data_IF_047334042968
#
_entry.id   IF_047334042968
#
_cell.length_a   1.000
_cell.length_b   1.000
_cell.length_c   1.000
_cell.angle_alpha   90.00
_cell.angle_beta   90.00
_cell.angle_gamma   90.00
#
_symmetry.space_group_name_H-M   'P 1'
#
loop_
_entity.id
_entity.type
_entity.pdbx_description
1 polymer ?
#
# COMPACT_ATOMS: atom_id res chain seq x y z
N UNK A 1 -22.31 36.45 -1.55
CA UNK A 1 -21.00 36.35 -0.67
C UNK A 1 -21.88 36.35 0.33
N UNK A 2 -22.01 34.72 0.93
CA UNK A 2 -22.31 34.58 2.06
C UNK A 2 -22.08 34.69 3.28
N UNK A 3 -21.77 35.66 3.96
CA UNK A 3 -21.43 35.74 5.30
C UNK A 3 -21.61 35.03 6.25
N UNK A 4 -23.13 34.60 6.48
CA UNK A 4 -23.59 33.56 7.53
C UNK A 4 -22.97 32.28 6.76
N UNK A 5 -22.63 31.72 6.32
CA UNK A 5 -21.89 30.18 6.13
C UNK A 5 -20.63 30.00 6.63
N UNK A 6 -19.50 31.36 6.29
CA UNK A 6 -17.99 31.42 7.10
C UNK A 6 -17.92 31.27 8.42
N UNK A 7 -18.86 32.24 9.10
CA UNK A 7 -19.36 32.39 10.65
C UNK A 7 -19.55 31.17 11.56
N UNK A 8 -20.53 30.18 10.49
CA UNK A 8 -21.27 29.17 11.16
C UNK A 8 -20.13 27.80 10.98
N UNK A 9 -19.46 27.83 9.94
CA UNK A 9 -18.18 26.86 9.59
C UNK A 9 -17.07 26.95 10.97
N UNK A 10 -16.68 28.71 11.26
CA UNK A 10 -15.94 28.72 12.37
C UNK A 10 -16.23 28.25 13.72
N UNK A 11 -17.76 28.42 13.92
CA UNK A 11 -17.92 28.47 15.28
C UNK A 11 -18.42 26.55 15.50
N UNK A 12 -18.19 26.02 14.49
CA UNK A 12 -18.74 24.63 14.67
C UNK A 12 -17.49 23.92 14.93
N UNK A 13 -16.10 24.08 14.33
CA UNK A 13 -14.88 23.76 14.04
C UNK A 13 -14.34 24.05 15.19
N UNK A 14 -14.16 25.34 15.91
CA UNK A 14 -13.98 25.79 17.19
C UNK A 14 -14.62 25.15 18.51
N UNK A 15 -15.97 24.98 18.13
CA UNK A 15 -16.34 23.80 19.05
C UNK A 15 -15.89 22.29 19.14
N UNK A 16 -15.69 22.39 18.12
CA UNK A 16 -15.06 20.16 17.51
C UNK A 16 -13.87 20.67 18.43
N UNK A 17 -13.04 21.66 17.77
CA UNK A 17 -11.68 21.18 18.79
C UNK A 17 -11.66 21.84 20.45
N UNK A 18 -12.35 22.28 20.73
CA UNK A 18 -12.85 22.52 22.56
C UNK A 18 -13.16 21.05 22.56
N UNK A 19 -13.75 20.51 22.33
CA UNK A 19 -14.17 19.34 22.42
C UNK A 19 -13.30 18.54 22.45
N UNK A 20 -12.57 18.10 21.32
CA UNK A 20 -11.38 17.08 20.70
C UNK A 20 -10.54 17.65 22.18
N UNK A 21 -10.18 19.01 22.54
CA UNK A 21 -8.76 19.16 23.64
C UNK A 21 -9.58 18.72 25.02
N UNK A 22 -10.50 18.80 24.85
CA UNK A 22 -11.09 18.21 26.34
C UNK A 22 -11.22 16.90 26.53
N UNK A 23 -11.06 15.86 25.25
CA UNK A 23 -10.70 14.35 25.30
C UNK A 23 -12.06 13.98 25.07
N UNK A 24 -13.35 14.20 25.02
CA UNK A 24 -14.67 13.97 24.62
C UNK A 24 -15.02 13.50 23.55
N UNK A 25 -14.18 13.21 22.15
CA UNK A 25 -14.11 12.90 21.18
C UNK A 25 -12.85 12.35 20.87
N UNK A 26 -13.17 10.92 20.28
CA UNK A 26 -12.26 10.02 19.47
C UNK A 26 -11.70 10.65 18.00
N UNK A 27 -10.52 11.39 17.52
CA UNK A 27 -10.04 11.79 16.30
C UNK A 27 -9.61 10.49 15.76
N UNK A 28 -9.72 10.59 14.41
CA UNK A 28 -9.17 9.81 13.54
C UNK A 28 -8.02 10.69 13.18
N UNK A 29 -6.89 10.11 12.31
CA UNK A 29 -5.77 10.75 11.75
C UNK A 29 -5.71 11.21 10.60
N UNK A 30 -7.20 11.22 9.98
CA UNK A 30 -7.30 12.39 8.77
C UNK A 30 -8.30 13.71 9.50
N UNK A 31 -8.83 13.38 10.20
CA UNK A 31 -9.49 14.47 10.81
C UNK A 31 -8.51 15.69 11.52
N UNK A 32 -7.57 15.07 11.96
CA UNK A 32 -6.35 15.86 12.73
C UNK A 32 -5.35 16.16 11.92
N UNK A 33 -5.42 15.76 10.83
CA UNK A 33 -4.68 16.34 9.75
C UNK A 33 -5.45 17.64 8.96
N UNK A 34 -6.74 17.58 9.25
CA UNK A 34 -7.13 18.69 8.36
C UNK A 34 -7.14 20.15 9.56
N UNK A 35 -7.48 19.81 10.40
CA UNK A 35 -7.92 20.45 11.66
C UNK A 35 -6.27 21.31 12.08
N UNK A 36 -5.21 20.52 12.01
CA UNK A 36 -4.10 21.32 12.08
C UNK A 36 -3.24 22.33 11.25
N UNK A 37 -4.10 21.79 9.58
CA UNK A 37 -4.03 22.33 8.56
C UNK A 37 -4.49 23.59 8.68
N UNK A 38 -5.94 23.84 9.24
CA UNK A 38 -6.53 24.82 9.40
C UNK A 38 -6.35 25.82 10.37
N UNK A 39 -5.69 25.13 11.51
CA UNK A 39 -5.42 25.70 12.65
C UNK A 39 -3.46 26.81 12.28
N UNK A 40 -3.03 25.83 11.38
CA UNK A 40 -1.69 26.30 10.61
C UNK A 40 -1.80 27.20 10.13
N UNK A 41 -3.14 27.13 9.08
CA UNK A 41 -3.38 28.47 8.12
C UNK A 41 -3.82 29.97 9.28
N UNK A 42 -4.61 29.32 10.06
CA UNK A 42 -5.28 30.73 10.99
C UNK A 42 -4.37 31.38 11.51
N UNK A 43 -2.72 30.59 12.22
CA UNK A 43 -1.70 30.77 12.79
C UNK A 43 -0.87 32.10 11.82
N UNK A 44 -0.79 31.41 10.63
CA UNK A 44 -0.12 32.19 9.14
C UNK A 44 -0.52 33.55 9.34
N UNK A 45 -1.53 33.30 8.98
CA UNK A 45 -2.53 34.93 8.92
C UNK A 45 -2.66 35.80 10.66
N UNK A 46 -2.54 35.46 11.82
CA UNK A 46 -2.32 36.15 12.75
C UNK A 46 -0.79 36.56 12.76
N UNK A 47 -0.33 35.46 12.39
CA UNK A 47 1.50 36.11 12.44
C UNK A 47 1.94 37.02 11.16
N UNK A 48 0.71 37.43 10.15
CA UNK A 48 1.28 38.32 9.21
C UNK A 48 0.70 39.56 9.58
N UNK A 49 -0.31 39.29 10.37
CA UNK A 49 -0.82 40.60 10.92
C UNK A 49 -0.02 41.22 12.18
N UNK A 50 1.04 40.64 13.13
CA UNK A 50 1.70 40.76 13.58
C UNK A 50 2.98 41.49 13.20
N UNK A 51 3.89 40.98 12.30
CA UNK A 51 4.55 41.49 11.33
C UNK A 51 3.93 43.02 10.73
N UNK A 52 2.63 42.98 9.57
CA UNK A 52 2.21 44.71 9.67
C UNK A 52 2.16 45.37 10.20
N UNK A 53 1.78 45.09 12.27
CA UNK A 53 1.76 45.66 13.06
C UNK A 53 3.05 46.50 13.49
N UNK A 54 4.18 45.07 13.62
CA UNK A 54 5.37 45.59 13.84
C UNK A 54 5.97 46.44 12.85
N UNK A 55 5.67 46.49 11.84
CA UNK A 55 6.62 46.97 10.97
C UNK A 55 6.10 48.56 9.76
N UNK A 56 5.09 48.79 9.75
CA UNK A 56 4.33 49.89 9.02
C UNK A 56 3.15 50.19 10.20
N UNK A 57 2.68 49.91 10.87
CA UNK A 57 1.61 50.77 11.23
C UNK A 57 2.52 51.19 12.72
N UNK A 58 3.05 50.13 13.39
CA UNK A 58 3.88 50.63 15.19
C UNK A 58 4.52 52.53 14.10
N UNK A 59 5.32 52.13 12.89
CA UNK A 59 6.32 53.33 12.64
C UNK A 59 5.55 54.32 12.06
N UNK A 60 4.26 54.51 11.58
CA UNK A 60 3.07 55.50 11.16
C UNK A 60 2.80 55.78 12.32
N UNK A 61 2.57 55.01 13.18
CA UNK A 61 1.66 55.44 14.69
C UNK A 61 2.97 56.45 15.26
N UNK A 62 4.00 56.14 15.36
CA UNK A 62 4.87 56.78 16.49
C UNK A 62 5.64 58.03 15.80
N UNK A 63 5.60 57.92 14.39
CA UNK A 63 5.75 59.28 13.25
C UNK A 63 5.07 60.46 13.56
N UNK A 64 3.77 60.00 13.04
CA UNK A 64 2.47 60.72 12.89
C UNK A 64 1.13 60.23 13.71
N UNK A 65 1.21 59.81 14.56
CA UNK A 65 -0.34 58.88 15.37
C UNK A 65 -0.68 59.64 16.52
N UNK A 66 -1.52 59.44 17.08
CA UNK A 66 -2.12 60.08 18.24
C UNK A 66 -1.63 58.85 19.27
N UNK A 67 -1.50 59.10 20.86
CA UNK A 67 -1.16 58.58 21.96
C UNK A 67 -2.31 57.37 22.01
N UNK A 68 -3.57 57.96 21.69
CA UNK A 68 -4.46 56.93 21.64
C UNK A 68 -4.24 55.56 20.71
N UNK A 69 -4.01 56.38 19.43
CA UNK A 69 -3.54 54.84 18.24
C UNK A 69 -2.47 54.05 18.56
N UNK A 70 -1.66 54.89 19.22
CA UNK A 70 -0.23 53.65 20.12
C UNK A 70 -1.09 52.70 20.79
N UNK A 71 -1.74 53.12 21.37
CA UNK A 71 -2.29 52.48 23.04
C UNK A 71 -3.02 51.38 21.86
N UNK A 72 -3.81 51.37 20.97
CA UNK A 72 -4.94 50.99 20.27
C UNK A 72 -3.80 49.76 19.83
N UNK A 73 -3.31 49.89 19.20
CA UNK A 73 -2.21 49.49 18.37
C UNK A 73 -1.48 48.46 19.47
N UNK A 74 -1.09 48.66 20.26
CA UNK A 74 -0.53 48.04 21.46
C UNK A 74 -1.40 46.45 21.88
N UNK A 75 -2.61 47.26 21.67
CA UNK A 75 -3.66 46.45 22.75
C UNK A 75 -3.94 45.01 21.61
N UNK A 76 -4.21 45.55 20.32
CA UNK A 76 -4.37 44.36 18.88
C UNK A 76 -2.77 44.17 19.33
N UNK A 77 -2.02 44.10 19.13
CA UNK A 77 -0.76 43.41 19.10
C UNK A 77 -0.77 42.32 20.10
N UNK A 78 -1.24 42.81 21.56
CA UNK A 78 -0.97 42.24 22.53
C UNK A 78 -1.81 40.89 22.35
N UNK A 79 -3.61 41.19 21.96
CA UNK A 79 -4.60 40.10 21.58
C UNK A 79 -3.74 39.18 20.45
N UNK A 80 -3.13 39.37 19.64
CA UNK A 80 -2.71 38.61 18.74
C UNK A 80 -1.96 38.10 18.70
N UNK A 81 -0.44 38.03 19.89
CA UNK A 81 0.41 37.23 20.43
C UNK A 81 -0.54 36.28 21.21
N UNK A 82 -1.35 36.34 22.17
CA UNK A 82 -2.20 35.73 22.76
C UNK A 82 -2.74 34.88 22.10
N UNK A 83 -3.58 35.02 20.22
CA UNK A 83 -4.03 34.24 19.71
C UNK A 83 -2.70 33.33 18.61
N UNK A 84 -1.54 33.82 18.61
CA UNK A 84 -0.28 33.24 18.45
C UNK A 84 -0.43 31.46 19.05
N UNK A 85 0.14 32.33 20.67
CA UNK A 85 0.54 31.40 21.32
C UNK A 85 -0.76 30.04 21.55
N UNK A 86 -2.05 30.52 21.47
CA UNK A 86 -2.85 29.33 21.63
C UNK A 86 -3.01 28.54 20.14
N UNK A 87 -2.89 29.59 19.05
CA UNK A 87 -2.87 28.58 17.94
C UNK A 87 -1.88 27.31 17.86
N UNK A 88 -0.44 28.17 18.46
CA UNK A 88 0.56 27.00 18.58
C UNK A 88 0.05 26.05 19.67
N UNK A 89 -0.06 25.96 20.59
CA UNK A 89 -0.13 24.66 21.58
C UNK A 89 -1.42 24.48 20.92
N UNK A 90 -2.64 24.29 19.89
CA UNK A 90 -3.49 23.72 19.66
C UNK A 90 -2.91 23.21 18.51
N UNK A 91 -2.05 23.15 17.74
CA UNK A 91 -1.23 22.47 16.63
C UNK A 91 -0.31 21.85 17.17
N UNK A 92 0.39 21.91 18.67
CA UNK A 92 0.75 20.73 19.15
C UNK A 92 0.38 19.92 19.44
N UNK A 93 -0.60 20.45 20.07
CA UNK A 93 -1.88 18.94 20.69
C UNK A 93 -2.33 18.38 19.56
N UNK A 94 -2.96 18.99 18.98
CA UNK A 94 -3.42 17.63 17.19
C UNK A 94 -2.37 17.17 17.04
N UNK A 95 -0.93 17.68 16.67
CA UNK A 95 0.13 16.76 16.30
C UNK A 95 0.08 15.47 17.06
N UNK A 96 0.10 15.62 18.48
CA UNK A 96 0.02 14.06 19.38
C UNK A 96 -1.15 13.57 19.18
N UNK A 97 -2.07 14.05 19.00
CA UNK A 97 -3.47 13.24 18.87
C UNK A 97 -3.47 12.63 17.40
N UNK A 98 -2.78 12.81 16.46
CA UNK A 98 -2.87 12.59 14.90
C UNK A 98 -1.70 10.71 15.37
N UNK A 99 -0.95 11.52 16.37
CA UNK A 99 0.03 10.17 16.23
C UNK A 99 -0.82 9.15 16.93
N UNK A 100 -1.26 9.60 18.04
CA UNK A 100 -2.22 8.75 18.79
C UNK A 100 -2.82 7.98 18.36
N UNK A 101 -3.72 9.15 17.45
CA UNK A 101 -4.68 8.27 16.31
C UNK A 101 -4.12 7.17 14.88
N UNK A 102 -3.20 7.62 14.81
CA UNK A 102 -2.03 6.95 13.55
C UNK A 102 -1.75 5.18 14.03
N UNK A 103 -1.84 4.97 15.12
CA UNK A 103 -0.86 4.26 16.18
C UNK A 103 -2.23 3.23 16.25
N UNK A 104 -3.42 3.90 17.09
CA UNK A 104 -4.52 3.46 17.06
C UNK A 104 -5.14 2.49 15.26
N UNK A 105 -5.51 3.35 14.89
CA UNK A 105 -5.81 3.12 13.84
C UNK A 105 -5.24 1.94 12.40
N UNK A 106 -3.44 1.86 12.67
CA UNK A 106 -2.90 0.89 12.35
C UNK A 106 -3.13 -0.41 13.22
N UNK A 107 -3.05 -0.57 14.40
CA UNK A 107 -3.60 -1.37 15.47
C UNK A 107 -4.92 -2.44 14.74
N UNK A 108 -6.16 -1.39 14.91
CA UNK A 108 -7.35 -1.84 14.58
C UNK A 108 -7.29 -2.27 12.86
N UNK A 109 -6.12 -1.79 12.30
CA UNK A 109 -6.36 -2.24 10.65
C UNK A 109 -5.38 -3.76 10.48
N UNK A 110 -4.73 -3.86 11.33
CA UNK A 110 -3.94 -5.12 10.92
C UNK A 110 -4.48 -6.82 11.01
N UNK A 111 -5.91 -6.71 11.99
CA UNK A 111 -6.29 -8.19 11.71
C UNK A 111 -6.99 -8.10 10.24
N UNK A 112 -7.52 -6.97 9.70
CA UNK A 112 -7.76 -7.30 8.35
C UNK A 112 -7.28 -7.76 7.30
N UNK A 113 -5.71 -6.58 7.79
CA UNK A 113 -4.87 -7.27 6.78
C UNK A 113 -4.16 -8.74 6.95
N UNK A 114 -4.00 -9.05 8.11
CA UNK A 114 -3.14 -10.26 8.55
C UNK A 114 -4.36 -11.41 7.45
N UNK A 115 -5.59 -11.26 7.62
CA UNK A 115 -6.62 -11.99 6.89
C UNK A 115 -6.81 -12.25 5.74
N UNK A 116 -6.46 -11.01 5.31
CA UNK A 116 -6.19 -10.71 3.50
C UNK A 116 -5.15 -11.58 3.25
N UNK A 117 -4.01 -11.24 3.70
CA UNK A 117 -2.77 -11.86 3.39
C UNK A 117 -3.25 -13.69 3.29
N UNK A 118 -3.86 -13.85 4.85
CA UNK A 118 -3.90 -15.80 4.48
C UNK A 118 -4.63 -16.13 3.71
N UNK A 119 -5.64 -15.14 3.04
CA UNK A 119 -6.74 -15.69 2.11
C UNK A 119 -5.82 -15.57 0.83
N UNK A 120 -4.70 -14.60 0.32
CA UNK A 120 -4.00 -14.32 -0.65
C UNK A 120 -2.52 -15.69 -0.68
N UNK A 121 -2.79 -16.14 0.38
CA UNK A 121 -1.58 -17.58 0.39
C UNK A 121 -2.44 -18.57 0.07
N UNK A 122 -3.53 -18.19 0.79
CA UNK A 122 -4.23 -19.79 0.55
C UNK A 122 -4.71 -19.94 -0.99
N UNK A 123 -4.87 -18.88 -1.79
CA UNK A 123 -5.30 -19.09 -3.05
C UNK A 123 -4.11 -19.06 -3.76
N UNK A 124 -2.69 -18.60 -3.76
CA UNK A 124 -1.57 -19.32 -4.18
C UNK A 124 -1.52 -20.72 -4.23
N UNK A 125 -1.38 -20.83 -3.20
CA UNK A 125 -1.19 -22.63 -2.36
C UNK A 125 -2.46 -23.62 -3.36
N UNK A 126 -3.64 -23.20 -3.45
CA UNK A 126 -4.40 -23.41 -4.41
C UNK A 126 -3.90 -23.47 -5.87
N UNK A 127 -3.77 -22.65 -6.17
CA UNK A 127 -2.94 -22.25 -7.90
C UNK A 127 -1.80 -23.40 -7.95
N UNK A 128 -1.20 -23.37 -7.46
CA UNK A 128 0.41 -23.96 -7.23
C UNK A 128 -0.23 -25.34 -7.30
N UNK A 129 -0.96 -26.35 -6.55
CA UNK A 129 -1.84 -27.38 -6.50
C UNK A 129 -1.91 -27.46 -8.14
N UNK A 130 -2.99 -27.19 -8.21
CA UNK A 130 -3.89 -27.09 -9.61
C UNK A 130 -2.05 -26.99 -10.98
N UNK A 131 -1.50 -26.51 -10.60
CA UNK A 131 -0.60 -26.00 -11.67
C UNK A 131 0.21 -27.50 -11.68
N UNK A 132 0.68 -27.93 -10.14
CA UNK A 132 1.32 -29.16 -10.65
C UNK A 132 0.42 -30.34 -10.87
N UNK A 133 -0.17 -30.39 -10.76
CA UNK A 133 -1.35 -31.65 -11.38
C UNK A 133 -1.47 -31.56 -12.98
N UNK A 134 -1.84 -30.24 -13.38
CA UNK A 134 -1.51 -29.97 -14.95
C UNK A 134 -0.24 -30.72 -15.65
N UNK A 135 1.02 -29.83 -14.84
CA UNK A 135 2.44 -30.92 -15.19
C UNK A 135 2.15 -32.27 -15.33
N UNK A 136 1.67 -33.14 -13.98
CA UNK A 136 1.35 -34.44 -13.70
C UNK A 136 0.65 -34.86 -15.55
N UNK A 137 -0.74 -34.30 -15.40
CA UNK A 137 -1.09 -35.05 -16.68
C UNK A 137 -0.18 -34.35 -17.99
N UNK A 138 0.20 -33.71 -18.52
CA UNK A 138 1.08 -33.20 -19.45
C UNK A 138 2.07 -34.66 -19.39
N UNK A 139 3.06 -34.46 -18.74
CA UNK A 139 4.00 -35.51 -18.47
C UNK A 139 3.44 -37.09 -18.50
N UNK A 140 1.96 -37.48 -18.15
CA UNK A 140 1.52 -38.72 -18.31
C UNK A 140 1.15 -38.74 -19.95
N UNK A 141 0.57 -37.96 -20.51
CA UNK A 141 0.52 -37.83 -22.17
C UNK A 141 1.27 -37.83 -22.74
N UNK A 142 2.70 -37.25 -22.47
CA UNK A 142 4.10 -37.13 -23.22
C UNK A 142 4.65 -38.77 -23.10
N UNK A 143 4.32 -39.14 -22.00
CA UNK A 143 5.15 -40.89 -21.72
C UNK A 143 4.32 -42.13 -22.76
N UNK A 144 2.76 -41.70 -22.33
CA UNK A 144 2.02 -42.44 -22.68
C UNK A 144 1.81 -42.35 -24.75
N UNK A 145 2.47 -41.00 -25.10
CA UNK A 145 2.72 -40.96 -26.56
C UNK A 145 4.22 -41.67 -27.17
N UNK A 146 4.91 -41.71 -26.02
CA UNK A 146 6.36 -42.21 -26.46
C UNK A 146 6.43 -43.54 -26.32
N UNK A 147 5.03 -44.16 -25.55
CA UNK A 147 4.87 -45.76 -25.55
C UNK A 147 4.35 -46.07 -27.09
N UNK A 148 2.97 -45.46 -27.00
CA UNK A 148 2.79 -45.73 -28.17
C UNK A 148 3.51 -45.17 -29.95
N UNK A 149 4.62 -44.69 -29.64
CA UNK A 149 5.61 -44.70 -30.72
C UNK A 149 6.06 -45.57 -31.09
N UNK A 150 6.74 -46.11 -29.81
CA UNK A 150 7.69 -47.29 -29.50
C UNK A 150 7.12 -48.22 -29.89
N UNK A 151 5.53 -49.02 -29.51
CA UNK A 151 5.09 -50.13 -29.73
C UNK A 151 4.62 -49.80 -31.61
N UNK A 152 4.45 -48.56 -31.93
CA UNK A 152 4.49 -49.00 -33.48
C UNK A 152 5.70 -49.20 -34.07
N UNK A 153 6.50 -48.76 -33.47
CA UNK A 153 8.00 -48.94 -34.72
C UNK A 153 8.35 -50.22 -33.93
N UNK A 154 8.17 -51.10 -32.72
CA UNK A 154 8.47 -52.65 -33.12
C UNK A 154 7.57 -53.05 -33.61
N UNK A 155 5.96 -53.03 -33.74
CA UNK A 155 5.24 -53.45 -34.37
C UNK A 155 4.93 -53.51 -36.15
N UNK A 156 6.33 -52.56 -36.41
CA UNK A 156 6.54 -52.82 -37.72
C UNK A 156 7.37 -54.03 -38.67
N UNK A 157 6.54 -54.85 -38.80
CA UNK A 157 6.20 -56.17 -39.46
C UNK A 157 6.52 -55.78 -41.26
N UNK A 158 7.66 -55.55 -41.98
CA UNK A 158 8.16 -55.43 -43.03
C UNK A 158 6.85 -56.16 -43.88
N UNK A 159 5.64 -55.18 -44.41
CA UNK A 159 4.75 -55.87 -45.23
C UNK A 159 5.30 -56.25 -46.66
N UNK A 160 5.80 -57.39 -47.36
CA UNK A 160 6.31 -57.65 -48.34
C UNK A 160 5.33 -56.79 -49.36
N UNK A 161 6.16 -56.01 -50.02
CA UNK A 161 5.05 -55.08 -51.00
C UNK A 161 5.17 -53.39 -50.53
N UNK A 162 5.38 -53.22 -49.55
CA UNK A 162 4.98 -51.95 -48.86
C UNK A 162 5.80 -50.82 -49.93
N UNK A 163 5.32 -49.99 -50.45
CA UNK A 163 6.17 -48.93 -51.68
C UNK A 163 6.88 -47.78 -51.17
N UNK A 164 7.84 -47.35 -51.60
CA UNK A 164 9.22 -46.25 -51.00
C UNK A 164 8.26 -45.72 -50.83
N UNK A 165 7.35 -44.88 -51.24
CA UNK A 165 6.38 -43.61 -50.77
C UNK A 165 6.02 -43.99 -49.49
N UNK A 166 5.36 -45.43 -49.26
CA UNK A 166 4.70 -45.63 -47.53
C UNK A 166 5.69 -45.64 -46.53
N UNK A 167 6.90 -45.78 -47.37
CA UNK A 167 8.14 -46.18 -45.93
C UNK A 167 8.46 -44.82 -45.91
N UNK A 168 8.61 -43.79 -46.40
CA UNK A 168 9.30 -42.83 -46.97
C UNK A 168 8.18 -41.18 -46.12
N UNK A 169 6.49 -41.66 -46.20
CA UNK A 169 5.81 -41.45 -45.37
C UNK A 169 5.79 -41.32 -43.50
N UNK A 170 6.14 -42.31 -43.71
CA UNK A 170 6.16 -43.21 -42.16
C UNK A 170 7.32 -42.36 -41.57
N UNK A 171 8.80 -42.61 -42.53
CA UNK A 171 10.15 -41.95 -41.81
C UNK A 171 9.75 -40.50 -41.34
N UNK A 172 9.02 -39.76 -42.16
CA UNK A 172 8.64 -37.87 -42.18
C UNK A 172 7.81 -37.78 -40.86
N UNK A 173 6.69 -38.86 -40.65
CA UNK A 173 6.34 -38.50 -39.22
C UNK A 173 6.74 -38.98 -38.13
N UNK A 174 8.30 -39.98 -37.86
CA UNK A 174 8.48 -39.97 -37.24
C UNK A 174 10.10 -39.22 -37.30
N UNK A 175 10.43 -38.42 -38.29
CA UNK A 175 11.49 -37.44 -38.04
C UNK A 175 11.25 -35.84 -37.18
N UNK A 176 9.80 -35.55 -37.07
CA UNK A 176 9.24 -34.51 -36.33
C UNK A 176 9.68 -34.18 -34.38
N UNK A 177 9.74 -35.50 -34.39
CA UNK A 177 9.54 -35.58 -33.18
C UNK A 177 10.78 -35.77 -32.34
N UNK A 178 11.78 -36.37 -32.61
CA UNK A 178 12.75 -37.06 -31.79
C UNK A 178 13.72 -35.84 -31.69
N UNK A 179 14.36 -34.50 -31.88
CA UNK A 179 15.24 -33.53 -31.61
C UNK A 179 14.63 -32.71 -30.53
N UNK A 180 13.42 -32.22 -30.36
CA UNK A 180 12.87 -31.57 -29.48
C UNK A 180 11.61 -31.69 -28.99
N UNK A 181 11.87 -33.21 -28.44
CA UNK A 181 10.93 -33.82 -26.75
C UNK A 181 12.02 -33.96 -26.21
N UNK A 182 13.17 -34.71 -26.50
CA UNK A 182 14.42 -34.65 -25.78
C UNK A 182 15.26 -33.59 -25.22
N UNK A 183 15.11 -32.58 -25.45
CA UNK A 183 15.81 -31.26 -25.33
C UNK A 183 15.41 -30.68 -24.05
N UNK A 184 13.75 -30.66 -24.16
CA UNK A 184 12.49 -30.01 -23.13
C UNK A 184 12.47 -30.94 -22.02
N UNK A 185 12.43 -32.11 -22.26
CA UNK A 185 12.47 -33.21 -21.36
C UNK A 185 13.29 -32.80 -20.10
N UNK A 186 14.92 -32.39 -20.20
CA UNK A 186 15.54 -32.36 -19.16
C UNK A 186 15.61 -30.53 -18.77
N UNK A 187 15.18 -29.88 -19.49
CA UNK A 187 15.43 -28.60 -18.74
C UNK A 187 14.09 -28.71 -17.91
N UNK A 188 13.07 -29.25 -17.66
CA UNK A 188 11.76 -29.71 -16.65
C UNK A 188 12.06 -30.09 -15.95
N UNK A 189 13.02 -30.93 -15.50
CA UNK A 189 13.66 -31.93 -14.47
C UNK A 189 14.45 -30.80 -13.70
N UNK A 190 15.65 -29.93 -14.27
CA UNK A 190 16.52 -29.02 -13.45
C UNK A 190 15.31 -27.71 -12.97
N UNK A 191 14.03 -27.72 -13.01
CA UNK A 191 13.39 -26.41 -12.47
C UNK A 191 12.43 -27.38 -11.43
N UNK A 192 12.44 -28.15 -11.50
CA UNK A 192 11.67 -28.98 -10.55
C UNK A 192 12.00 -29.25 -9.47
N UNK A 193 14.21 -28.78 -8.85
CA UNK A 193 14.80 -29.90 -7.92
C UNK A 193 15.20 -28.18 -7.87
N UNK A 194 15.09 -26.90 -8.22
CA UNK A 194 14.98 -25.76 -7.99
C UNK A 194 14.08 -24.93 -7.03
N UNK A 195 13.05 -25.73 -6.66
CA UNK A 195 11.52 -25.48 -5.66
C UNK A 195 11.66 -26.31 -4.76
N UNK A 196 12.96 -26.61 -3.68
CA UNK A 196 12.91 -27.19 -2.47
C UNK A 196 11.36 -25.86 -1.51
N UNK A 197 10.95 -26.71 -1.33
CA UNK A 197 9.68 -25.56 -0.10
C UNK A 197 10.96 -25.20 1.01
N UNK A 198 11.06 -23.62 1.15
CA UNK A 198 11.79 -23.18 2.38
C UNK A 198 11.26 -23.80 3.38
N UNK A 199 11.93 -24.30 4.25
CA UNK A 199 11.41 -24.65 5.56
C UNK A 199 10.92 -23.51 6.31
N UNK A 200 9.52 -23.73 6.66
CA UNK A 200 8.61 -22.95 7.40
C UNK A 200 9.83 -22.25 8.64
N UNK A 201 9.88 -21.33 9.20
CA UNK A 201 10.17 -20.72 9.79
C UNK A 201 9.44 -21.00 10.98
N UNK A 202 9.61 -21.77 11.86
CA UNK A 202 8.95 -22.36 13.06
C UNK A 202 9.46 -23.84 13.91
N UNK A 203 10.97 -24.01 14.04
CA UNK A 203 11.12 -24.62 15.10
C UNK A 203 12.19 -24.22 15.76
N UNK A 204 12.54 -23.41 16.16
CA UNK A 204 13.66 -23.22 17.12
C UNK A 204 13.17 -22.06 18.49
N UNK A 205 12.41 -22.18 19.29
CA UNK A 205 12.05 -21.50 20.24
C UNK A 205 11.42 -22.77 21.58
N UNK A 206 12.47 -23.83 22.08
CA UNK A 206 11.71 -24.48 22.91
C UNK A 206 13.15 -25.15 23.75
N UNK A 207 14.45 -24.49 23.63
CA UNK A 207 15.46 -24.85 24.05
C UNK A 207 16.20 -23.76 24.90
N UNK A 208 15.69 -22.38 25.05
CA UNK A 208 15.66 -21.72 26.50
C UNK A 208 15.13 -21.26 27.90
N UNK A 209 14.70 -22.52 28.45
CA UNK A 209 14.34 -22.25 30.33
C UNK A 209 15.09 -22.92 30.56
#
# INVERSE_FOLDING_TARGET
MNISDDIKSDETVQAKVARILAGSEQLTSKEATELRREAGARRLEVQTRLDQIDHRDRVKALQTGSPDQVRTLTEERKSLDIERDQLTAQIDELTRRREAALTREAVEGMPAMQSTLAEQVARAERLGGQFAEALREINGTVQAIMTAKARAEHAYIPVPGASVEMIGRIRTITSWSAPNLLTNGRHFEHWAEGIQPTQAPGKHLEDAA
#
